data_IF_438394938091
#
_entry.id   IF_438394938091
#
_cell.length_a   1.000
_cell.length_b   1.000
_cell.length_c   1.000
_cell.angle_alpha   90.00
_cell.angle_beta   90.00
_cell.angle_gamma   90.00
#
_symmetry.space_group_name_H-M   'P 1'
#
loop_
_entity.id
_entity.type
_entity.pdbx_description
1 polymer ?
#
# COMPACT_ATOMS: atom_id res chain seq x y z
N UNK A 1 101.82 -8.39 35.96
CA UNK A 1 101.25 -9.85 36.16
C UNK A 1 100.15 -10.24 35.50
N UNK A 2 100.28 -11.35 34.42
CA UNK A 2 99.52 -11.63 33.60
C UNK A 2 97.98 -12.54 33.82
N UNK A 3 97.09 -12.17 33.52
CA UNK A 3 96.29 -12.87 33.45
C UNK A 3 96.38 -14.38 32.58
N UNK A 4 95.70 -15.50 33.40
CA UNK A 4 95.50 -17.43 33.03
C UNK A 4 94.47 -17.11 32.28
N UNK A 5 94.76 -17.17 30.90
CA UNK A 5 93.32 -18.41 30.07
C UNK A 5 92.79 -19.71 30.04
N UNK A 6 92.03 -20.00 30.87
CA UNK A 6 91.47 -21.08 30.93
C UNK A 6 91.28 -22.01 29.49
N UNK A 7 92.03 -22.66 29.14
CA UNK A 7 91.97 -23.79 27.81
C UNK A 7 90.76 -25.04 27.90
N UNK A 8 89.83 -24.55 27.12
CA UNK A 8 88.30 -25.99 27.00
C UNK A 8 88.57 -27.10 26.37
N UNK A 9 88.28 -28.05 27.71
CA UNK A 9 88.40 -29.58 26.91
C UNK A 9 87.57 -29.94 26.21
N UNK A 10 87.55 -30.54 24.72
CA UNK A 10 86.74 -31.36 24.28
C UNK A 10 86.05 -32.38 24.63
N UNK A 11 84.92 -32.48 25.29
CA UNK A 11 84.13 -33.90 25.33
C UNK A 11 83.52 -34.68 23.83
N UNK A 12 82.89 -35.55 24.25
CA UNK A 12 82.88 -36.98 23.26
C UNK A 12 81.68 -37.00 22.53
N UNK A 13 81.13 -36.60 21.64
CA UNK A 13 79.93 -36.95 21.27
C UNK A 13 79.09 -38.73 21.15
N UNK A 14 78.21 -39.36 22.42
CA UNK A 14 78.09 -40.20 22.42
C UNK A 14 77.19 -41.30 21.25
N UNK A 15 76.70 -40.24 20.49
CA UNK A 15 75.66 -40.87 19.45
C UNK A 15 76.60 -40.84 17.98
N UNK A 16 78.00 -40.05 17.54
CA UNK A 16 78.74 -40.25 16.40
C UNK A 16 79.60 -40.27 16.87
N UNK A 17 80.21 -40.71 17.82
CA UNK A 17 81.67 -40.88 18.83
C UNK A 17 82.71 -40.05 18.00
N UNK A 18 82.44 -38.75 17.64
CA UNK A 18 83.11 -37.77 17.40
C UNK A 18 83.65 -37.13 18.08
N UNK A 19 84.81 -36.15 18.20
CA UNK A 19 85.38 -35.22 19.10
C UNK A 19 85.01 -33.97 18.40
N UNK A 20 83.95 -33.14 19.08
CA UNK A 20 83.98 -31.60 18.51
C UNK A 20 83.95 -30.61 18.83
N UNK A 21 83.58 -29.28 19.07
CA UNK A 21 83.61 -28.48 20.06
C UNK A 21 81.54 -28.39 19.89
N UNK A 22 81.40 -28.32 21.18
CA UNK A 22 80.09 -28.43 21.83
C UNK A 22 79.52 -26.72 21.69
N UNK A 23 78.24 -27.10 21.29
CA UNK A 23 77.54 -25.40 21.36
C UNK A 23 77.43 -25.04 22.77
N UNK A 24 77.03 -24.00 23.11
CA UNK A 24 76.55 -23.61 24.36
C UNK A 24 75.96 -24.32 25.22
N UNK A 25 74.66 -25.06 24.28
CA UNK A 25 73.95 -26.43 24.46
C UNK A 25 74.00 -27.21 24.64
N UNK A 26 75.52 -27.66 24.69
CA UNK A 26 75.96 -29.19 24.66
C UNK A 26 75.50 -30.40 23.45
N UNK A 27 74.98 -29.61 22.07
CA UNK A 27 74.11 -30.41 21.58
C UNK A 27 75.07 -30.70 20.16
N UNK A 28 75.48 -31.92 19.57
CA UNK A 28 75.90 -32.44 18.27
C UNK A 28 75.36 -31.91 17.17
N UNK A 29 75.96 -30.42 16.34
CA UNK A 29 75.49 -29.98 15.56
C UNK A 29 75.67 -30.66 14.19
N UNK A 30 76.16 -31.38 14.12
CA UNK A 30 76.05 -32.81 13.23
C UNK A 30 75.46 -33.94 12.94
N UNK A 31 74.56 -33.95 13.99
CA UNK A 31 73.84 -34.84 14.18
C UNK A 31 72.00 -34.22 14.13
N UNK A 32 72.06 -33.00 13.63
CA UNK A 32 70.66 -32.70 13.94
C UNK A 32 70.43 -31.93 12.62
N UNK A 33 69.45 -33.09 11.59
CA UNK A 33 68.80 -32.71 10.60
C UNK A 33 67.24 -32.23 10.52
N UNK A 34 67.35 -31.16 10.56
CA UNK A 34 65.88 -30.58 11.13
C UNK A 34 64.90 -30.96 9.66
N UNK A 35 64.15 -32.09 9.67
CA UNK A 35 62.99 -32.28 8.62
C UNK A 35 62.03 -33.32 9.80
N UNK A 36 61.09 -32.73 10.12
CA UNK A 36 59.94 -33.14 10.84
C UNK A 36 59.66 -34.68 10.47
N UNK A 37 60.17 -35.77 11.35
CA UNK A 37 59.71 -36.92 11.20
C UNK A 37 57.94 -37.20 11.58
N UNK A 38 57.73 -37.07 10.77
CA UNK A 38 56.28 -36.95 11.16
C UNK A 38 55.95 -38.50 12.09
N UNK A 39 54.70 -38.22 13.26
CA UNK A 39 54.29 -38.78 14.12
C UNK A 39 53.83 -40.08 13.69
N UNK A 40 53.55 -41.59 14.30
CA UNK A 40 52.05 -42.09 13.86
C UNK A 40 51.69 -41.80 14.86
N UNK A 41 50.08 -41.91 13.92
CA UNK A 41 48.77 -41.59 14.85
C UNK A 41 48.18 -42.07 15.50
N UNK A 42 48.71 -43.36 15.72
CA UNK A 42 47.73 -44.45 16.44
C UNK A 42 49.33 -44.30 17.67
N UNK A 43 50.28 -44.33 17.70
CA UNK A 43 51.13 -44.75 18.80
C UNK A 43 52.02 -43.42 19.10
N UNK A 44 51.49 -42.84 18.40
CA UNK A 44 52.51 -41.23 19.05
C UNK A 44 53.76 -41.45 18.53
N UNK A 45 54.67 -42.19 18.36
CA UNK A 45 56.19 -42.38 17.65
C UNK A 45 56.18 -41.84 16.42
N UNK A 46 57.33 -41.56 16.67
CA UNK A 46 58.54 -40.85 15.22
C UNK A 46 58.42 -42.16 14.45
N UNK A 47 57.91 -41.78 13.27
CA UNK A 47 58.10 -43.20 12.01
C UNK A 47 59.38 -42.77 11.07
N UNK A 48 60.27 -43.50 10.88
CA UNK A 48 61.70 -43.03 10.51
C UNK A 48 61.26 -43.94 9.14
N UNK A 49 62.45 -43.93 8.20
CA UNK A 49 62.45 -44.32 7.09
C UNK A 49 62.61 -45.87 7.00
N UNK A 50 63.39 -46.35 7.74
CA UNK A 50 63.39 -47.81 8.24
C UNK A 50 62.59 -48.66 8.39
N UNK A 51 61.37 -47.72 9.39
CA UNK A 51 60.39 -48.29 9.66
C UNK A 51 59.33 -48.78 8.38
N UNK A 52 58.25 -49.62 8.75
CA UNK A 52 57.47 -50.19 8.06
C UNK A 52 56.40 -48.78 8.25
N UNK A 53 55.74 -48.39 7.33
CA UNK A 53 54.54 -47.30 7.65
C UNK A 53 54.19 -46.82 6.67
N UNK A 54 53.13 -46.62 6.38
CA UNK A 54 52.10 -46.52 5.13
C UNK A 54 51.16 -44.81 5.54
N UNK A 55 51.86 -44.21 4.42
CA UNK A 55 50.90 -42.80 4.75
C UNK A 55 49.31 -42.44 4.20
N UNK A 56 48.32 -42.43 5.20
CA UNK A 56 46.86 -42.48 4.91
C UNK A 56 46.42 -41.49 3.80
N UNK A 57 46.01 -42.07 2.58
CA UNK A 57 45.27 -40.81 1.81
C UNK A 57 44.00 -40.25 1.88
N UNK A 58 43.38 -40.52 3.47
CA UNK A 58 42.18 -39.46 3.47
C UNK A 58 42.52 -38.48 4.25
N UNK A 59 43.42 -38.46 5.19
CA UNK A 59 43.94 -37.88 6.34
C UNK A 59 45.21 -37.16 6.36
N UNK A 60 46.33 -37.82 5.46
CA UNK A 60 47.71 -37.32 5.35
C UNK A 60 48.50 -37.96 6.06
N UNK A 61 48.31 -38.49 7.41
CA UNK A 61 49.01 -39.05 8.15
C UNK A 61 49.88 -40.25 8.49
N UNK A 62 51.09 -40.79 8.46
CA UNK A 62 51.67 -41.41 9.02
C UNK A 62 51.52 -42.94 9.73
N UNK A 63 51.07 -44.27 9.46
CA UNK A 63 51.05 -44.99 10.49
C UNK A 63 52.19 -46.39 10.25
N UNK A 64 51.96 -46.57 11.46
CA UNK A 64 53.02 -47.89 11.51
C UNK A 64 52.11 -49.19 10.83
N UNK A 65 52.95 -50.28 10.19
CA UNK A 65 51.93 -51.19 9.72
C UNK A 65 51.32 -52.26 10.83
N UNK A 66 52.13 -52.19 11.77
CA UNK A 66 51.72 -53.01 13.17
C UNK A 66 50.60 -52.05 13.90
N UNK A 67 50.83 -50.92 14.12
CA UNK A 67 49.70 -50.47 14.84
C UNK A 67 48.40 -50.24 14.20
N UNK A 68 48.55 -50.57 12.94
CA UNK A 68 46.96 -50.44 12.06
C UNK A 68 46.59 -51.62 11.52
N UNK A 69 47.67 -53.25 12.09
CA UNK A 69 47.12 -54.12 12.42
C UNK A 69 46.87 -54.60 10.54
N UNK A 70 48.49 -53.85 9.85
CA UNK A 70 48.52 -53.87 8.13
C UNK A 70 49.30 -55.45 8.19
N UNK A 71 49.06 -56.49 7.38
CA UNK A 71 48.99 -57.35 6.92
C UNK A 71 50.49 -57.06 5.95
N UNK A 72 51.64 -58.06 6.18
CA UNK A 72 53.12 -57.69 5.40
C UNK A 72 53.00 -57.87 4.10
N UNK A 73 52.36 -59.11 3.57
CA UNK A 73 52.20 -59.31 2.12
C UNK A 73 51.33 -57.83 1.81
N UNK A 74 49.91 -57.93 2.09
CA UNK A 74 49.32 -56.44 1.63
C UNK A 74 49.72 -55.34 1.73
N UNK A 75 50.96 -55.11 2.45
CA UNK A 75 51.74 -53.81 2.48
C UNK A 75 52.68 -54.29 1.26
N UNK A 76 53.30 -55.00 0.99
CA UNK A 76 54.06 -55.27 0.13
C UNK A 76 53.43 -55.16 -1.23
N UNK A 77 52.02 -55.40 -1.56
CA UNK A 77 51.43 -55.36 -2.29
C UNK A 77 51.42 -54.01 -2.65
N UNK A 78 50.53 -52.92 -2.15
CA UNK A 78 50.33 -51.89 -1.66
C UNK A 78 51.90 -50.97 -2.53
N UNK A 79 53.10 -51.58 -2.08
CA UNK A 79 54.36 -50.70 -2.07
C UNK A 79 54.85 -51.08 -3.66
N UNK A 80 54.42 -52.51 -4.38
CA UNK A 80 54.55 -53.04 -5.65
C UNK A 80 53.81 -52.40 -6.76
N UNK A 81 52.24 -51.62 -6.14
CA UNK A 81 51.08 -51.40 -7.28
C UNK A 81 51.02 -49.54 -7.11
N UNK A 82 52.14 -49.30 -8.04
CA UNK A 82 51.87 -47.44 -8.19
C UNK A 82 50.23 -46.91 -8.56
N UNK A 83 50.19 -46.29 -7.33
CA UNK A 83 48.64 -45.83 -7.84
C UNK A 83 47.61 -46.73 -6.50
N UNK A 84 48.15 -47.13 -5.83
CA UNK A 84 47.61 -48.03 -4.96
C UNK A 84 47.10 -47.06 -3.74
N UNK A 85 45.51 -46.66 -3.04
CA UNK A 85 45.12 -46.24 -2.10
C UNK A 85 44.90 -46.51 -0.96
N UNK A 86 45.27 -46.15 -0.10
CA UNK A 86 45.54 -46.90 1.63
C UNK A 86 44.72 -45.86 2.78
N UNK A 87 43.42 -46.49 3.07
CA UNK A 87 42.80 -45.41 4.53
C UNK A 87 43.23 -46.15 5.12
N UNK A 88 43.51 -45.73 6.76
CA UNK A 88 43.33 -45.73 7.96
C UNK A 88 41.71 -45.88 8.70
N UNK A 89 42.30 -46.94 9.63
CA UNK A 89 40.50 -47.14 9.96
C UNK A 89 39.39 -45.96 10.45
N UNK A 90 39.86 -44.83 10.58
CA UNK A 90 39.26 -43.83 10.92
C UNK A 90 38.38 -43.33 9.50
N UNK A 91 39.62 -43.40 8.83
CA UNK A 91 39.08 -42.45 7.18
C UNK A 91 37.90 -43.68 6.57
N UNK A 92 38.72 -44.82 6.68
CA UNK A 92 37.33 -45.87 6.21
C UNK A 92 35.91 -46.12 6.90
N UNK A 93 35.99 -45.38 8.62
CA UNK A 93 34.84 -45.48 8.91
C UNK A 93 33.87 -44.19 8.35
N UNK A 94 34.62 -42.76 8.18
CA UNK A 94 34.09 -41.83 7.36
C UNK A 94 33.46 -41.64 6.56
N UNK A 95 35.02 -42.22 5.37
CA UNK A 95 34.10 -42.55 4.07
C UNK A 95 32.80 -43.79 3.74
N UNK A 96 32.98 -44.86 4.60
CA UNK A 96 31.97 -45.69 4.93
C UNK A 96 30.50 -44.58 5.44
N UNK A 97 30.85 -44.32 6.19
CA UNK A 97 29.18 -43.14 6.87
C UNK A 97 28.87 -42.45 5.96
N UNK A 98 29.84 -41.63 5.06
CA UNK A 98 29.58 -40.13 3.99
C UNK A 98 29.03 -41.16 2.71
N UNK A 99 29.24 -42.29 2.25
CA UNK A 99 28.77 -42.92 1.57
C UNK A 99 27.31 -43.28 1.60
N UNK A 100 26.98 -43.45 2.56
CA UNK A 100 25.75 -43.68 3.16
C UNK A 100 24.89 -42.50 3.04
N UNK A 101 25.05 -41.68 3.71
CA UNK A 101 24.81 -40.05 3.74
C UNK A 101 24.72 -39.56 1.96
N UNK A 102 25.34 -40.10 0.90
CA UNK A 102 25.65 -39.62 -0.13
C UNK A 102 24.30 -40.49 -0.90
N UNK A 103 24.02 -41.67 -0.65
CA UNK A 103 22.99 -42.70 -0.88
C UNK A 103 21.40 -41.88 -1.03
N UNK A 104 21.60 -41.45 0.82
CA UNK A 104 20.36 -40.78 1.21
C UNK A 104 20.00 -39.44 0.42
N UNK A 105 21.18 -38.91 0.18
CA UNK A 105 21.28 -37.38 -0.45
C UNK A 105 21.13 -37.52 -1.95
N UNK A 106 21.19 -38.72 -2.42
CA UNK A 106 20.90 -39.26 -3.97
C UNK A 106 19.05 -39.64 -4.20
N UNK A 107 18.49 -39.85 -3.11
CA UNK A 107 17.30 -40.13 -2.93
C UNK A 107 16.49 -38.96 -2.98
N UNK A 108 16.57 -38.00 -1.57
CA UNK A 108 16.37 -36.82 -1.74
C UNK A 108 15.93 -36.22 -2.27
N UNK A 109 17.27 -35.49 -3.48
CA UNK A 109 17.56 -35.39 -4.88
C UNK A 109 16.64 -35.89 -5.69
N UNK A 110 15.93 -36.90 -6.11
CA UNK A 110 15.08 -37.97 -7.00
C UNK A 110 13.86 -37.35 -6.49
N UNK A 111 13.44 -37.13 -4.96
CA UNK A 111 12.03 -36.91 -4.47
C UNK A 111 11.74 -35.15 -4.82
N UNK A 112 12.81 -34.42 -4.43
CA UNK A 112 12.98 -32.62 -4.93
C UNK A 112 12.25 -33.08 -6.23
N UNK A 113 13.01 -33.30 -7.33
CA UNK A 113 12.63 -33.38 -8.61
C UNK A 113 11.47 -33.79 -9.10
N UNK A 114 11.13 -34.83 -8.66
CA UNK A 114 9.84 -35.33 -8.86
C UNK A 114 8.58 -34.66 -8.26
N UNK A 115 8.74 -33.66 -7.32
CA UNK A 115 8.20 -32.76 -6.70
C UNK A 115 8.43 -31.61 -7.57
N UNK A 116 9.44 -30.86 -7.97
CA UNK A 116 10.00 -29.54 -8.61
C UNK A 116 8.56 -29.86 -9.77
N UNK A 117 8.65 -31.19 -11.06
CA UNK A 117 7.90 -31.02 -11.98
C UNK A 117 6.65 -31.05 -11.85
N UNK A 118 6.16 -31.76 -11.11
CA UNK A 118 4.95 -31.71 -10.10
C UNK A 118 4.41 -30.38 -9.77
N UNK A 119 5.48 -28.85 -9.27
CA UNK A 119 5.10 -28.01 -9.48
C UNK A 119 4.51 -27.06 -10.77
N UNK A 120 5.70 -27.70 -11.26
CA UNK A 120 5.85 -26.66 -12.54
C UNK A 120 4.47 -26.99 -13.62
N UNK A 121 3.95 -28.24 -13.28
CA UNK A 121 2.50 -28.98 -14.47
C UNK A 121 1.35 -28.20 -13.70
N UNK A 122 1.83 -27.76 -12.46
CA UNK A 122 0.71 -27.08 -11.91
C UNK A 122 0.55 -25.44 -11.83
N UNK A 123 1.74 -25.19 -11.89
CA UNK A 123 1.72 -23.44 -12.72
C UNK A 123 1.41 -23.27 -13.90
N UNK A 124 1.64 -24.28 -15.07
CA UNK A 124 1.12 -24.00 -16.29
C UNK A 124 -0.22 -23.80 -16.10
N UNK A 125 -1.17 -25.18 -15.34
CA UNK A 125 -2.25 -25.10 -15.43
C UNK A 125 -3.59 -23.65 -14.37
N UNK A 126 -2.33 -23.30 -13.83
CA UNK A 126 -2.68 -21.52 -12.95
C UNK A 126 -2.32 -20.48 -14.13
N UNK A 127 -1.68 -20.70 -14.80
CA UNK A 127 -1.20 -19.66 -16.12
C UNK A 127 -2.62 -19.48 -16.65
N UNK A 128 -3.29 -20.91 -17.72
CA UNK A 128 -4.32 -20.77 -18.13
C UNK A 128 -5.74 -20.77 -17.89
N UNK A 129 -5.52 -21.05 -16.68
CA UNK A 129 -6.96 -20.40 -15.56
C UNK A 129 -6.98 -18.93 -15.15
N UNK A 130 -5.83 -18.32 -15.02
CA UNK A 130 -5.50 -17.09 -15.16
C UNK A 130 -6.00 -15.99 -16.25
N UNK A 131 -5.50 -16.90 -17.40
CA UNK A 131 -5.78 -16.13 -18.61
C UNK A 131 -7.26 -16.12 -19.09
N UNK A 132 -8.06 -17.35 -18.85
CA UNK A 132 -9.53 -17.37 -19.10
C UNK A 132 -10.03 -16.76 -18.07
N UNK A 133 -9.55 -16.70 -16.67
CA UNK A 133 -10.65 -15.32 -16.12
C UNK A 133 -10.66 -14.36 -16.36
N UNK A 134 -8.91 -13.28 -16.72
CA UNK A 134 -8.82 -12.47 -17.69
C UNK A 134 -9.89 -11.94 -18.40
N UNK A 135 -10.09 -12.89 -19.75
CA UNK A 135 -10.76 -12.64 -20.60
C UNK A 135 -12.30 -12.84 -20.37
N UNK A 136 -12.59 -13.30 -19.40
CA UNK A 136 -13.90 -13.14 -18.75
C UNK A 136 -14.28 -12.12 -18.02
N UNK A 137 -13.30 -11.44 -17.60
CA UNK A 137 -13.65 -9.93 -16.96
C UNK A 137 -13.39 -9.22 -17.54
N UNK A 138 -12.60 -9.15 -18.67
CA UNK A 138 -12.83 -7.76 -19.58
C UNK A 138 -14.14 -7.61 -20.30
N UNK A 139 -15.06 -8.91 -20.44
CA UNK A 139 -16.26 -8.73 -21.53
C UNK A 139 -17.32 -8.22 -20.68
N UNK A 140 -17.34 -8.72 -19.29
CA UNK A 140 -18.34 -7.93 -18.31
C UNK A 140 -17.85 -6.88 -17.69
N UNK A 141 -17.17 -6.01 -17.44
CA UNK A 141 -16.78 -5.08 -17.17
C UNK A 141 -17.82 -3.45 -18.28
N UNK A 142 -17.03 -4.30 -19.53
CA UNK A 142 -17.86 -3.82 -20.70
C UNK A 142 -19.33 -3.81 -20.74
N UNK A 143 -20.17 -5.08 -20.18
CA UNK A 143 -21.47 -5.11 -20.00
C UNK A 143 -22.03 -4.51 -19.36
N UNK A 144 -21.71 -4.07 -17.71
CA UNK A 144 -21.81 -3.67 -16.75
C UNK A 144 -21.98 -1.88 -16.46
N UNK A 145 -20.75 -1.54 -17.63
CA UNK A 145 -20.56 0.14 -17.53
C UNK A 145 -21.95 0.23 -18.87
N UNK A 146 -21.83 -0.82 -20.06
CA UNK A 146 -22.94 -0.02 -20.82
C UNK A 146 -23.96 -0.10 -20.64
N UNK A 147 -24.62 -1.15 -19.46
CA UNK A 147 -26.06 -1.12 -18.93
C UNK A 147 -25.61 -0.04 -18.08
N UNK A 148 -24.93 0.12 -17.19
CA UNK A 148 -25.27 1.66 -16.08
C UNK A 148 -25.22 2.76 -17.02
N UNK A 149 -24.37 3.08 -18.14
CA UNK A 149 -24.27 4.24 -18.87
C UNK A 149 -25.68 4.48 -19.25
N UNK A 150 -26.96 3.74 -19.85
CA UNK A 150 -27.75 3.67 -20.42
C UNK A 150 -28.79 3.94 -19.62
N UNK A 151 -28.71 3.25 -18.56
CA UNK A 151 -29.75 4.04 -17.26
C UNK A 151 -29.37 5.10 -16.64
N UNK A 152 -28.15 5.88 -16.88
CA UNK A 152 -27.85 7.42 -16.18
C UNK A 152 -28.57 8.08 -17.51
N UNK A 153 -28.38 8.20 -18.62
CA UNK A 153 -28.82 8.49 -19.36
C UNK A 153 -30.43 9.13 -19.46
N UNK A 154 -30.93 7.64 -19.44
CA UNK A 154 -32.79 7.96 -19.24
C UNK A 154 -33.22 8.49 -17.68
N UNK A 155 -32.48 8.55 -16.60
CA UNK A 155 -32.47 9.07 -15.67
C UNK A 155 -32.33 10.32 -15.68
N UNK A 156 -31.57 10.92 -16.27
CA UNK A 156 -31.18 12.36 -16.80
C UNK A 156 -32.00 13.08 -17.62
N UNK A 157 -32.63 12.09 -18.45
CA UNK A 157 -33.59 12.82 -19.64
C UNK A 157 -34.80 13.06 -18.68
N UNK A 158 -34.99 12.27 -17.37
CA UNK A 158 -36.55 12.17 -16.86
C UNK A 158 -36.65 13.39 -15.79
N UNK A 159 -35.50 13.81 -15.42
CA UNK A 159 -34.90 15.03 -14.74
C UNK A 159 -34.86 16.57 -15.57
N UNK A 160 -34.81 16.33 -16.44
CA UNK A 160 -34.82 17.48 -16.80
C UNK A 160 -36.28 17.76 -17.65
N UNK A 161 -36.80 17.39 -17.58
CA UNK A 161 -38.67 17.01 -18.15
C UNK A 161 -38.95 17.96 -17.21
N UNK A 162 -38.90 16.81 -15.60
CA UNK A 162 -39.84 17.06 -14.02
C UNK A 162 -38.86 18.81 -13.64
N UNK A 163 -37.69 19.20 -14.43
CA UNK A 163 -37.44 20.70 -13.76
C UNK A 163 -38.00 21.01 -14.70
N UNK A 164 -37.97 21.18 -15.90
CA UNK A 164 -39.03 22.28 -16.90
C UNK A 164 -40.68 22.54 -16.72
N UNK A 165 -40.74 21.16 -16.39
CA UNK A 165 -42.22 21.32 -15.71
C UNK A 165 -42.46 22.15 -14.82
N UNK A 166 -41.17 21.47 -13.62
CA UNK A 166 -41.72 22.61 -12.31
C UNK A 166 -41.58 23.83 -12.18
N UNK A 167 -40.81 24.56 -13.32
CA UNK A 167 -40.71 25.85 -13.54
C UNK A 167 -41.69 26.29 -13.99
N UNK A 168 -42.64 25.88 -15.20
CA UNK A 168 -43.61 26.60 -15.55
C UNK A 168 -44.79 26.40 -14.37
N UNK A 169 -45.09 25.44 -13.69
CA UNK A 169 -46.43 25.35 -12.43
C UNK A 169 -45.56 26.41 -11.44
N UNK A 170 -44.43 27.15 -11.17
CA UNK A 170 -44.03 27.78 -10.09
C UNK A 170 -44.44 29.21 -11.00
N UNK A 171 -44.59 29.54 -11.91
CA UNK A 171 -44.40 30.31 -12.69
C UNK A 171 -46.14 31.13 -12.49
N UNK A 172 -46.67 30.04 -12.90
CA UNK A 172 -48.49 29.62 -12.88
C UNK A 172 -48.87 30.11 -11.67
N UNK A 173 -48.41 29.56 -10.53
CA UNK A 173 -48.33 29.78 -9.48
C UNK A 173 -48.81 30.99 -8.84
N UNK A 174 -47.26 31.92 -8.90
CA UNK A 174 -47.21 33.25 -8.94
C UNK A 174 -48.23 33.98 -9.19
N UNK A 175 -48.23 33.80 -10.82
CA UNK A 175 -49.19 34.55 -11.44
C UNK A 175 -50.37 34.21 -11.10
N UNK A 176 -50.78 33.47 -10.64
CA UNK A 176 -52.21 33.25 -9.79
C UNK A 176 -52.55 34.30 -8.47
N UNK A 177 -51.26 34.00 -7.76
CA UNK A 177 -51.28 34.60 -6.60
C UNK A 177 -51.10 36.01 -6.66
N UNK A 178 -50.24 36.78 -7.72
CA UNK A 178 -50.44 38.13 -8.28
C UNK A 178 -51.57 38.29 -8.68
N UNK A 179 -52.44 37.63 -9.22
CA UNK A 179 -53.77 38.01 -9.84
C UNK A 179 -55.05 38.45 -8.47
N UNK A 180 -54.66 37.10 -7.77
CA UNK A 180 -55.74 37.12 -6.52
C UNK A 180 -55.35 38.43 -5.72
N UNK A 181 -54.11 39.04 -5.33
CA UNK A 181 -53.86 40.02 -4.36
C UNK A 181 -54.65 40.88 -5.43
N UNK A 182 -54.40 41.57 -6.46
CA UNK A 182 -54.94 42.28 -7.34
C UNK A 182 -56.49 42.95 -7.36
N UNK A 183 -57.69 41.38 -7.16
CA UNK A 183 -58.41 41.20 -7.11
C UNK A 183 -59.71 41.97 -6.33
N UNK A 184 -59.09 42.33 -5.25
CA UNK A 184 -59.63 43.51 -4.11
C UNK A 184 -59.41 44.57 -4.12
N UNK A 185 -58.18 45.14 -5.29
CA UNK A 185 -57.68 46.42 -5.48
C UNK A 185 -58.87 47.61 -6.71
N UNK A 186 -58.76 48.74 -6.32
CA UNK A 186 -59.44 49.51 -6.66
C UNK A 186 -58.43 50.89 -6.91
N UNK A 187 -58.15 51.33 -8.16
CA UNK A 187 -57.55 52.80 -8.25
C UNK A 187 -58.17 53.85 -8.48
N UNK A 188 -58.46 54.83 -7.65
CA UNK A 188 -59.21 56.26 -7.88
C UNK A 188 -57.96 57.00 -8.43
N UNK A 189 -58.40 57.58 -8.92
CA UNK A 189 -58.14 59.01 -9.72
C UNK A 189 -58.50 60.36 -9.40
N UNK A 190 -57.99 61.50 -9.36
CA UNK A 190 -58.12 62.47 -9.35
C UNK A 190 -58.78 63.08 -7.76
N UNK A 191 -57.89 62.44 -6.77
CA UNK A 191 -58.55 62.20 -5.39
C UNK A 191 -57.33 63.56 -5.06
N UNK A 192 -57.92 64.51 -4.63
CA UNK A 192 -56.61 65.57 -3.67
C UNK A 192 -55.65 64.97 -3.18
N UNK A 193 -54.60 65.59 -3.53
CA UNK A 193 -53.43 64.73 -2.63
C UNK A 193 -53.42 65.65 -1.12
N UNK A 194 -52.74 64.76 -0.12
CA UNK A 194 -52.81 65.13 1.56
C UNK A 194 -51.93 66.57 1.42
N UNK A 195 -51.99 67.81 2.45
CA UNK A 195 -51.36 68.18 2.37
C UNK A 195 -50.25 68.52 3.75
N UNK A 196 -50.59 66.92 4.72
CA UNK A 196 -50.23 66.27 6.19
C UNK A 196 -48.31 66.33 5.53
N UNK A 197 -47.84 66.58 6.73
CA UNK A 197 -46.21 66.41 6.60
C UNK A 197 -46.17 64.49 6.50
N UNK A 198 -46.44 64.23 7.92
CA UNK A 198 -46.15 62.62 8.82
C UNK A 198 -46.87 61.96 7.60
N UNK A 199 -45.98 60.72 7.03
CA UNK A 199 -46.48 59.60 6.47
C UNK A 199 -48.31 59.31 6.79
N UNK A 200 -48.26 59.13 8.19
CA UNK A 200 -49.02 58.36 9.03
C UNK A 200 -50.49 59.23 8.36
N UNK A 201 -50.84 60.64 9.05
CA UNK A 201 -51.86 61.40 8.98
C UNK A 201 -51.93 61.49 7.59
N UNK A 202 -51.12 61.44 6.53
CA UNK A 202 -51.39 61.39 4.88
C UNK A 202 -52.46 60.39 4.74
N UNK A 203 -52.13 58.97 5.24
CA UNK A 203 -53.18 58.01 5.18
C UNK A 203 -54.06 58.02 5.58
N UNK A 204 -54.23 58.72 7.01
CA UNK A 204 -55.40 58.70 7.87
C UNK A 204 -56.61 59.98 6.86
N UNK A 205 -55.61 60.62 6.35
CA UNK A 205 -56.48 61.53 5.55
C UNK A 205 -56.99 61.23 4.28
N UNK A 206 -56.22 60.23 3.57
CA UNK A 206 -56.90 59.34 2.56
C UNK A 206 -57.65 58.47 2.43
N UNK A 207 -57.59 57.73 3.84
CA UNK A 207 -58.43 56.47 4.14
C UNK A 207 -60.26 57.40 4.81
N UNK A 208 -60.09 58.67 5.50
CA UNK A 208 -61.24 59.64 5.78
C UNK A 208 -61.84 59.79 3.97
N UNK A 209 -61.23 60.69 3.59
CA UNK A 209 -61.57 60.95 1.96
C UNK A 209 -61.88 59.60 1.62
N UNK A 210 -61.78 58.10 1.46
CA UNK A 210 -61.79 57.25 0.39
C UNK A 210 -63.61 56.72 1.40
N UNK A 211 -63.65 56.74 2.40
CA UNK A 211 -64.04 56.30 3.19
C UNK A 211 -66.05 56.97 3.15
N UNK A 212 -65.34 58.54 2.65
CA UNK A 212 -66.53 59.66 2.79
C UNK A 212 -67.04 59.61 1.14
N UNK A 213 -66.10 58.84 0.07
CA UNK A 213 -66.37 58.86 -1.11
C UNK A 213 -67.49 57.80 -1.26
N UNK A 214 -67.27 56.99 -0.99
CA UNK A 214 -67.55 54.98 -0.70
C UNK A 214 -69.38 55.59 -0.44
N UNK A 215 -68.69 56.02 1.51
CA UNK A 215 -70.83 56.31 1.79
C UNK A 215 -71.54 57.20 1.24
N UNK A 216 -70.93 58.58 1.28
CA UNK A 216 -71.64 59.34 1.01
C UNK A 216 -72.22 60.09 -0.82
N UNK A 217 -70.88 59.68 -1.24
CA UNK A 217 -71.10 59.90 -3.35
C UNK A 217 -71.58 58.92 -3.66
N UNK A 218 -71.15 57.34 -3.09
CA UNK A 218 -71.38 56.42 -3.77
C UNK A 218 -73.27 55.49 -2.99
N UNK A 219 -73.13 55.64 -1.93
CA UNK A 219 -74.21 55.46 -1.14
C UNK A 219 -73.66 53.46 -0.45
N UNK A 220 -72.37 53.24 -0.32
CA UNK A 220 -71.85 52.14 -0.25
C UNK A 220 -71.61 51.69 1.43
N UNK A 221 -72.77 51.38 2.12
CA UNK A 221 -72.71 51.34 3.43
C UNK A 221 -71.79 50.22 4.35
N UNK A 222 -71.15 49.12 3.87
CA UNK A 222 -70.71 48.28 4.04
C UNK A 222 -69.53 47.78 3.14
N UNK A 223 -68.58 48.82 3.37
CA UNK A 223 -67.36 48.72 2.71
C UNK A 223 -66.15 48.76 3.70
N UNK A 224 -65.61 47.96 3.21
CA UNK A 224 -63.70 47.58 4.56
C UNK A 224 -62.74 48.01 4.01
N UNK A 225 -62.27 49.05 4.18
CA UNK A 225 -61.01 49.51 3.48
C UNK A 225 -59.69 48.86 4.24
N UNK A 226 -58.99 47.75 3.35
CA UNK A 226 -57.41 47.62 4.57
C UNK A 226 -56.62 48.41 3.97
N UNK A 227 -56.73 48.64 2.92
CA UNK A 227 -54.82 49.20 2.53
C UNK A 227 -55.21 50.23 1.62
N UNK A 228 -55.11 51.62 2.16
CA UNK A 228 -54.56 53.02 1.21
C UNK A 228 -53.37 53.25 0.66
N UNK A 229 -52.98 53.48 -0.41
CA UNK A 229 -51.44 54.14 -0.77
C UNK A 229 -51.58 54.59 -2.07
N UNK A 230 -50.90 55.94 -2.32
CA UNK A 230 -50.68 56.25 -3.46
C UNK A 230 -49.29 55.78 -4.39
N UNK A 231 -49.92 55.97 -6.03
CA UNK A 231 -48.97 54.76 -6.57
C UNK A 231 -48.17 56.04 -7.70
N UNK A 232 -46.83 56.12 -7.32
CA UNK A 232 -45.38 56.58 -7.96
C UNK A 232 -45.46 58.01 -7.27
N UNK A 233 -44.23 58.38 -7.71
CA UNK A 233 -43.30 59.23 -6.89
C UNK A 233 -44.19 60.55 -7.52
N UNK A 234 -44.25 61.96 -6.02
CA UNK A 234 -44.64 62.66 -6.64
C UNK A 234 -44.47 63.35 -7.67
N UNK A 235 -45.43 64.26 -8.15
CA UNK A 235 -45.27 65.03 -9.92
C UNK A 235 -45.10 66.30 -9.39
N UNK A 236 -44.27 67.20 -9.91
CA UNK A 236 -43.93 68.59 -10.35
C UNK A 236 -45.11 69.11 -10.94
N UNK A 237 -45.79 68.64 -11.97
CA UNK A 237 -47.15 69.26 -12.58
C UNK A 237 -48.55 69.39 -11.90
N UNK A 238 -48.30 69.38 -10.47
CA UNK A 238 -49.63 68.98 -9.12
C UNK A 238 -50.71 68.76 -9.80
N UNK A 239 -50.55 67.65 -10.58
CA UNK A 239 -51.53 66.23 -10.27
C UNK A 239 -51.96 65.22 -9.72
N UNK A 240 -52.85 65.24 -8.82
CA UNK A 240 -52.83 64.12 -8.04
C UNK A 240 -52.26 62.77 -8.60
N UNK A 241 -51.82 62.00 -7.54
CA UNK A 241 -51.48 60.33 -8.27
C UNK A 241 -52.57 59.45 -7.83
N UNK A 242 -52.81 58.61 -8.58
CA UNK A 242 -53.67 57.86 -8.11
C UNK A 242 -53.63 56.95 -7.06
N UNK A 243 -54.87 56.89 -6.76
CA UNK A 243 -54.63 55.94 -5.13
C UNK A 243 -55.14 54.68 -5.18
N UNK A 244 -54.01 53.36 -4.85
CA UNK A 244 -54.38 52.17 -4.58
C UNK A 244 -55.36 52.07 -3.46
N UNK A 245 -56.65 51.71 -3.48
CA UNK A 245 -57.36 50.98 -2.19
C UNK A 245 -57.21 49.90 -2.30
N UNK A 246 -57.28 48.79 -1.11
CA UNK A 246 -57.24 47.48 -1.22
C UNK A 246 -58.38 47.39 -0.28
N UNK A 247 -59.47 46.56 -1.06
CA UNK A 247 -60.71 46.46 0.14
C UNK A 247 -60.26 44.54 1.05
N UNK A 248 -61.44 44.51 1.51
CA UNK A 248 -61.58 43.27 2.35
C UNK A 248 -62.03 42.13 1.35
N UNK A 249 -62.90 42.26 1.06
CA UNK A 249 -63.33 41.76 -0.29
C UNK A 249 -63.61 42.41 -1.51
N UNK A 250 -63.30 40.78 -2.66
CA UNK A 250 -63.81 41.14 -3.81
C UNK A 250 -65.01 41.69 -4.00
N UNK A 251 -66.42 41.49 -3.22
CA UNK A 251 -67.59 41.46 -3.50
C UNK A 251 -67.45 43.13 -3.20
N UNK A 252 -66.93 43.28 -2.31
CA UNK A 252 -66.93 45.12 -1.80
C UNK A 252 -66.46 45.84 -3.07
N UNK A 253 -65.39 45.13 -3.64
CA UNK A 253 -65.03 46.17 -4.97
C UNK A 253 -65.94 46.23 -5.86
N UNK A 254 -66.56 45.16 -6.20
CA UNK A 254 -67.82 45.23 -7.32
C UNK A 254 -68.52 45.71 -6.99
N UNK A 255 -69.00 46.01 -5.72
CA UNK A 255 -70.35 46.76 -4.99
C UNK A 255 -69.98 48.21 -5.49
N UNK A 256 -68.65 48.57 -5.24
CA UNK A 256 -68.43 50.23 -5.87
C UNK A 256 -68.48 50.13 -6.91
N UNK A 257 -68.11 49.28 -8.19
CA UNK A 257 -67.69 49.55 -9.48
C UNK A 257 -68.87 49.05 -9.67
N UNK A 258 -69.74 48.95 -9.48
CA UNK A 258 -71.25 48.66 -10.35
C UNK A 258 -72.20 49.94 -9.53
N UNK A 259 -71.85 51.26 -9.07
CA UNK A 259 -72.05 51.75 -8.71
C UNK A 259 -71.60 53.14 -9.06
N UNK A 260 -70.67 53.24 -9.64
CA UNK A 260 -69.85 53.99 -10.75
C UNK A 260 -70.37 53.84 -12.15
#
# INVERSE_FOLDING_TARGET
MEARTRQGGKKKCRECNQFEELDEDLRCTTCATPEDKEECRTCKRKVREIDNAIKCDGCKTWNHIGCEKVGKNYYKALKEEDGATWFCKICKQTILSSFGQLAKLREDYKEVMKKMHGITNKNEGIDERVKIIEEKMEGKDEDIVNKVTNTIVEKIEAVDIVQKTAEVVIRHIEEREKREKRKKNIVLYYVPESSQNEVQSRIDEDLSRCNDLFENSLKVRECKIERVSRLGRPREDNRSRPMLVQLRSEDEKWSILLKC
#
